data_IF_071169095642
#
_entry.id   IF_071169095642
#
_cell.length_a   1.000
_cell.length_b   1.000
_cell.length_c   1.000
_cell.angle_alpha   90.00
_cell.angle_beta   90.00
_cell.angle_gamma   90.00
#
_symmetry.space_group_name_H-M   'P 1'
#
loop_
_entity.id
_entity.type
_entity.pdbx_description
1 polymer ?
#
# COMPACT_ATOMS: atom_id res chain seq x y z
N UNK A 1 20.11 18.76 15.89
CA UNK A 1 18.84 18.63 16.50
C UNK A 1 18.02 17.42 16.21
N UNK A 2 17.63 16.58 16.64
CA UNK A 2 16.80 15.78 16.04
C UNK A 2 15.33 15.97 16.30
N UNK A 3 14.78 15.27 15.25
CA UNK A 3 13.42 15.52 15.25
C UNK A 3 12.51 14.19 15.33
N UNK A 4 11.35 13.65 15.70
CA UNK A 4 10.53 12.58 16.29
C UNK A 4 9.08 13.04 15.52
N UNK A 5 8.87 12.32 14.54
CA UNK A 5 7.25 12.36 13.93
C UNK A 5 6.72 10.80 14.38
N UNK A 6 5.62 11.25 15.05
CA UNK A 6 5.01 10.05 15.47
C UNK A 6 3.08 10.15 14.84
N UNK A 7 3.01 9.26 13.82
CA UNK A 7 1.86 8.90 13.02
C UNK A 7 1.08 7.99 13.53
N UNK A 8 -0.31 8.13 14.13
CA UNK A 8 -1.46 7.65 14.82
C UNK A 8 -2.17 6.72 13.32
N UNK A 9 -1.77 5.92 12.95
CA UNK A 9 -2.48 5.32 11.47
C UNK A 9 -3.49 5.36 11.95
N UNK A 10 -4.51 5.62 10.97
CA UNK A 10 -6.45 5.57 11.38
C UNK A 10 -6.78 6.22 12.30
N UNK A 11 -6.09 7.38 13.12
CA UNK A 11 -6.27 7.51 14.59
C UNK A 11 -7.22 8.62 14.49
N UNK A 12 -7.79 8.84 13.46
CA UNK A 12 -8.84 10.30 12.96
C UNK A 12 -10.47 9.49 13.19
N UNK A 13 -11.18 10.12 13.44
CA UNK A 13 -12.74 9.16 13.82
C UNK A 13 -13.82 10.15 13.66
N UNK A 14 -15.08 9.63 12.98
CA UNK A 14 -16.16 10.07 12.99
C UNK A 14 -16.65 9.83 14.99
N UNK A 15 -17.57 11.10 15.00
CA UNK A 15 -18.54 10.74 16.54
C UNK A 15 -19.14 9.34 16.43
N UNK A 16 -19.61 8.85 16.96
CA UNK A 16 -19.56 7.22 17.57
C UNK A 16 -21.18 7.20 18.78
N UNK A 17 -22.26 6.73 18.28
CA UNK A 17 -23.30 7.34 19.59
C UNK A 17 -23.20 6.06 20.38
N UNK A 18 -21.85 5.07 20.44
CA UNK A 18 -22.43 3.77 21.48
C UNK A 18 -21.42 4.39 22.22
N UNK A 19 -20.41 5.38 21.88
CA UNK A 19 -19.63 6.14 23.41
C UNK A 19 -20.25 7.20 23.49
N UNK A 20 -21.45 7.80 23.10
CA UNK A 20 -21.96 9.09 23.42
C UNK A 20 -21.54 10.46 22.55
N UNK A 21 -21.59 9.70 21.17
CA UNK A 21 -21.31 10.88 20.50
C UNK A 21 -20.04 11.27 20.21
N UNK A 22 -18.66 10.47 20.98
CA UNK A 22 -17.80 10.98 20.72
C UNK A 22 -16.81 10.35 19.61
N UNK A 23 -15.74 10.32 19.80
CA UNK A 23 -14.35 9.94 18.60
C UNK A 23 -13.79 9.06 19.53
N UNK A 24 -13.27 7.87 19.50
CA UNK A 24 -13.11 6.47 20.20
C UNK A 24 -11.14 7.71 20.83
N UNK A 25 -10.55 8.80 20.06
CA UNK A 25 -9.60 9.07 20.48
C UNK A 25 -9.97 10.12 22.06
N UNK A 26 -11.57 10.77 21.85
CA UNK A 26 -12.09 11.71 22.68
C UNK A 26 -12.48 10.78 24.34
N UNK A 27 -12.75 9.29 23.46
CA UNK A 27 -12.74 8.15 24.84
C UNK A 27 -11.85 8.02 25.73
N UNK A 28 -10.51 7.83 24.81
CA UNK A 28 -9.11 6.63 25.12
C UNK A 28 -8.50 7.88 26.37
N UNK A 29 -8.14 6.80 26.98
CA UNK A 29 -7.15 7.25 28.44
C UNK A 29 -5.66 8.14 27.82
N UNK A 30 -5.48 9.09 27.54
CA UNK A 30 -4.10 9.33 26.52
C UNK A 30 -3.22 10.27 27.09
N UNK A 31 -2.56 10.43 28.54
CA UNK A 31 -2.01 10.88 29.87
C UNK A 31 -0.78 11.61 28.82
N UNK A 32 -0.56 11.21 28.29
CA UNK A 32 1.05 11.33 27.44
C UNK A 32 1.22 12.07 26.13
N UNK A 33 -0.50 11.71 25.40
CA UNK A 33 -0.46 12.75 24.47
C UNK A 33 -1.08 13.83 24.85
N UNK A 34 -2.13 14.20 25.92
CA UNK A 34 -2.82 15.05 26.50
C UNK A 34 -1.23 16.29 27.26
N UNK A 35 -0.55 15.70 27.79
CA UNK A 35 0.48 16.54 28.52
C UNK A 35 1.51 17.13 27.22
N UNK A 36 1.93 16.00 26.02
CA UNK A 36 2.60 16.73 25.16
C UNK A 36 1.68 17.59 24.61
N UNK A 37 0.77 17.65 23.68
CA UNK A 37 -0.29 18.45 23.35
C UNK A 37 -0.57 19.83 24.38
N UNK A 38 -0.79 20.00 25.52
CA UNK A 38 -0.69 20.94 26.28
C UNK A 38 0.86 21.68 26.61
N UNK A 39 1.29 21.11 25.89
CA UNK A 39 3.19 22.21 25.77
C UNK A 39 3.31 22.22 24.49
N UNK A 40 2.53 21.87 23.43
CA UNK A 40 3.17 22.30 22.18
C UNK A 40 1.68 23.23 21.56
N UNK A 41 1.90 23.16 20.11
CA UNK A 41 1.19 23.49 19.39
C UNK A 41 0.02 23.04 18.37
N UNK A 42 -1.15 23.05 18.28
CA UNK A 42 -2.18 22.09 18.04
C UNK A 42 -2.68 22.43 16.30
N UNK A 43 -3.11 22.28 15.67
CA UNK A 43 -3.00 22.27 14.04
C UNK A 43 -4.04 21.02 13.50
N UNK A 44 -4.84 21.33 12.74
CA UNK A 44 -5.55 20.42 11.90
C UNK A 44 -4.51 19.98 10.22
N UNK A 45 -4.66 19.01 10.35
CA UNK A 45 -3.13 18.49 8.87
C UNK A 45 -4.21 17.49 8.28
N UNK A 46 -4.15 17.99 6.81
CA UNK A 46 -4.52 17.49 5.75
C UNK A 46 -3.46 16.56 5.27
N UNK A 47 -3.20 15.73 5.42
CA UNK A 47 -2.25 14.65 4.60
C UNK A 47 -2.52 14.34 3.48
N UNK A 48 -3.59 14.43 2.76
CA UNK A 48 -3.67 13.78 1.50
C UNK A 48 -4.53 15.26 0.67
N UNK A 49 -3.71 15.66 -0.47
CA UNK A 49 -4.17 16.39 -1.42
C UNK A 49 -5.81 15.94 -2.46
N UNK A 50 -5.92 17.20 -2.47
CA UNK A 50 -7.61 17.09 -3.41
C UNK A 50 -6.90 16.31 -4.86
N UNK A 51 -8.06 15.49 -5.21
CA UNK A 51 -7.40 14.73 -6.62
C UNK A 51 -6.86 13.26 -5.86
N UNK A 52 -6.55 12.58 -5.12
CA UNK A 52 -6.14 11.58 -4.10
C UNK A 52 -6.49 10.73 -3.54
N UNK A 53 -6.76 10.01 -3.54
CA UNK A 53 -7.20 8.82 -2.90
C UNK A 53 -6.41 8.43 -1.54
N UNK A 54 -7.44 8.40 0.34
CA UNK A 54 -6.78 8.26 1.05
C UNK A 54 -6.14 7.36 1.44
N UNK A 55 -4.80 7.06 0.91
CA UNK A 55 -4.24 5.95 1.21
C UNK A 55 -2.53 6.65 2.05
N UNK A 56 -2.36 5.31 2.57
CA UNK A 56 -0.82 5.53 3.63
C UNK A 56 0.19 6.06 2.82
N UNK A 57 -0.02 5.47 1.53
CA UNK A 57 1.50 5.54 0.39
C UNK A 57 1.40 7.87 0.39
N UNK A 58 0.29 7.73 -0.34
CA UNK A 58 -0.20 9.34 -0.53
C UNK A 58 0.25 10.53 0.97
N UNK A 59 -0.24 10.01 1.98
CA UNK A 59 -0.60 10.35 3.42
C UNK A 59 1.34 10.71 3.97
N UNK A 60 2.30 9.65 3.65
CA UNK A 60 3.45 9.30 4.30
C UNK A 60 3.99 10.13 3.26
N UNK A 61 4.12 10.48 2.12
CA UNK A 61 4.55 11.07 1.11
C UNK A 61 4.89 12.60 1.53
N UNK A 62 3.02 12.76 1.96
CA UNK A 62 3.53 14.24 2.02
C UNK A 62 3.58 15.04 3.70
N UNK A 63 3.78 14.08 4.62
CA UNK A 63 4.41 14.04 6.20
C UNK A 63 5.48 13.89 5.59
N UNK A 64 6.77 13.36 4.87
CA UNK A 64 7.82 13.45 4.83
C UNK A 64 8.01 15.01 3.59
N UNK A 65 7.46 15.27 3.32
CA UNK A 65 7.62 17.04 2.51
C UNK A 65 7.77 16.60 1.17
N UNK A 66 7.38 15.87 0.45
CA UNK A 66 7.24 15.38 -0.77
C UNK A 66 5.62 16.09 -1.66
N UNK A 67 5.64 16.45 -2.46
CA UNK A 67 4.45 16.74 -3.16
C UNK A 67 4.17 15.49 -3.97
N UNK A 68 3.03 15.16 -3.96
CA UNK A 68 2.16 13.78 -4.07
C UNK A 68 1.84 14.28 -5.74
N UNK A 69 1.51 15.34 -6.29
CA UNK A 69 0.88 15.57 -7.60
C UNK A 69 2.44 15.53 -8.10
N UNK A 70 3.55 15.92 -7.99
CA UNK A 70 4.71 15.90 -8.33
C UNK A 70 5.81 14.46 -8.52
N UNK A 71 5.61 13.74 -7.36
CA UNK A 71 5.96 12.59 -6.52
C UNK A 71 5.70 11.34 -6.82
N UNK A 72 3.86 11.38 -7.13
CA UNK A 72 3.21 9.96 -6.92
C UNK A 72 3.25 9.38 -7.94
N UNK A 73 3.73 8.03 -8.38
CA UNK A 73 3.60 7.23 -9.47
C UNK A 73 3.10 6.10 -9.14
N UNK A 74 2.23 6.02 -8.17
CA UNK A 74 1.30 4.40 -7.76
C UNK A 74 2.13 4.08 -6.47
N UNK A 75 1.31 2.99 -5.99
CA UNK A 75 1.83 1.80 -5.03
C UNK A 75 3.01 1.44 -5.28
N UNK A 76 2.39 0.48 -6.09
CA UNK A 76 3.81 -0.42 -6.72
C UNK A 76 5.30 -0.11 -7.01
N UNK A 77 5.36 1.27 -6.97
CA UNK A 77 6.92 1.64 -7.12
C UNK A 77 7.65 1.64 -5.49
N UNK A 78 6.49 2.16 -4.97
CA UNK A 78 6.70 2.22 -3.77
C UNK A 78 7.08 0.51 -2.90
N UNK A 79 6.55 0.12 -3.26
CA UNK A 79 6.62 -1.79 -2.95
C UNK A 79 8.00 -2.33 -3.63
N UNK A 80 8.17 -1.46 -4.82
CA UNK A 80 9.63 -2.72 -4.99
C UNK A 80 10.67 -1.66 -4.67
N UNK A 81 10.34 -0.63 -4.23
CA UNK A 81 11.86 0.16 -3.75
C UNK A 81 11.70 -0.73 -2.03
N UNK A 82 10.78 -0.90 -1.45
CA UNK A 82 10.65 -1.73 0.00
C UNK A 82 11.43 -3.13 -0.20
N UNK A 83 11.57 -3.58 -1.48
CA UNK A 83 12.09 -4.64 -2.02
C UNK A 83 13.23 -4.62 -1.88
N UNK A 84 13.80 -3.71 -2.38
CA UNK A 84 15.23 -2.99 -2.97
C UNK A 84 15.07 -3.39 -4.64
N UNK A 85 14.43 -3.32 -5.19
CA UNK A 85 14.25 -3.52 -6.92
C UNK A 85 14.19 -2.27 -7.21
N UNK A 86 15.04 -2.10 -8.04
CA UNK A 86 15.09 -0.90 -8.83
C UNK A 86 14.27 -0.79 -10.04
N UNK A 87 13.56 -0.03 -10.55
CA UNK A 87 12.80 0.63 -11.13
C UNK A 87 12.95 1.75 -12.29
N UNK A 88 13.73 1.23 -13.89
CA UNK A 88 13.90 2.19 -14.96
C UNK A 88 12.70 2.97 -15.00
N UNK A 89 12.98 4.03 -15.73
CA UNK A 89 12.25 5.04 -16.53
C UNK A 89 11.15 4.51 -17.57
N UNK A 90 11.68 3.04 -18.09
CA UNK A 90 11.00 2.57 -19.43
C UNK A 90 10.05 1.56 -18.79
N UNK A 91 10.39 1.35 -17.17
CA UNK A 91 9.28 0.35 -16.57
C UNK A 91 8.24 0.55 -15.91
N UNK A 92 7.26 -0.36 -15.94
CA UNK A 92 5.97 0.01 -15.36
C UNK A 92 5.60 -1.23 -13.93
N UNK A 93 5.55 -0.62 -12.66
CA UNK A 93 5.41 -1.82 -12.00
C UNK A 93 4.11 -2.24 -11.16
N UNK A 94 3.64 -3.39 -11.13
CA UNK A 94 2.04 -3.59 -10.90
C UNK A 94 2.45 -4.63 -9.84
N UNK A 95 1.12 -4.68 -8.86
CA UNK A 95 1.18 -5.67 -8.17
C UNK A 95 0.90 -6.72 -8.38
N UNK A 96 1.44 -8.22 -8.09
CA UNK A 96 0.68 -8.94 -8.36
C UNK A 96 0.47 -9.90 -7.22
N UNK A 97 -1.11 -9.99 -7.45
CA UNK A 97 -1.34 -11.05 -5.90
C UNK A 97 -1.24 -12.62 -6.42
N UNK A 98 -1.28 -13.70 -5.43
CA UNK A 98 -1.41 -15.01 -5.37
C UNK A 98 -3.22 -15.06 -4.68
N UNK A 99 -4.08 -15.02 -5.68
CA UNK A 99 -5.89 -15.24 -5.09
C UNK A 99 -6.24 -16.34 -5.32
N UNK A 100 -7.34 -17.38 -4.62
CA UNK A 100 -7.74 -18.20 -4.58
C UNK A 100 -9.07 -18.10 -5.41
N UNK A 101 -9.40 -18.37 -6.60
CA UNK A 101 -10.39 -18.66 -7.44
C UNK A 101 -11.34 -19.78 -7.32
N UNK A 102 -12.53 -19.69 -7.83
CA UNK A 102 -13.86 -21.05 -7.79
C UNK A 102 -14.20 -20.54 -9.34
N UNK A 103 -13.76 -21.98 -9.72
CA UNK A 103 -14.26 -22.16 -10.97
C UNK A 103 -15.59 -22.48 -11.51
N UNK A 104 -16.94 -21.89 -11.26
CA UNK A 104 -18.32 -23.33 -11.40
C UNK A 104 -18.58 -23.22 -12.66
N UNK A 105 -17.37 -22.70 -13.98
CA UNK A 105 -17.77 -23.13 -15.27
C UNK A 105 -16.41 -22.03 -16.31
N UNK A 106 -16.45 -22.46 -17.28
CA UNK A 106 -15.48 -21.74 -18.30
C UNK A 106 -15.71 -20.34 -18.10
N UNK A 107 -16.91 -20.12 -18.38
CA UNK A 107 -17.05 -18.48 -18.36
C UNK A 107 -17.73 -17.59 -17.41
N UNK A 108 -17.53 -18.48 -15.90
CA UNK A 108 -18.12 -18.01 -15.00
C UNK A 108 -17.20 -18.83 -13.63
N UNK A 109 -16.18 -17.45 -13.46
CA UNK A 109 -15.00 -17.80 -12.40
C UNK A 109 -14.85 -16.67 -11.38
N UNK A 110 -15.47 -17.02 -10.08
CA UNK A 110 -15.46 -16.16 -9.43
C UNK A 110 -14.02 -16.36 -8.19
N UNK A 111 -13.64 -14.53 -7.54
CA UNK A 111 -12.18 -14.72 -6.72
C UNK A 111 -12.62 -14.95 -5.63
N UNK A 112 -13.03 -15.97 -4.77
CA UNK A 112 -13.08 -16.29 -3.15
C UNK A 112 -12.20 -15.57 -2.45
N UNK A 113 -10.87 -15.94 -2.18
CA UNK A 113 -10.27 -15.19 -1.65
C UNK A 113 -8.56 -14.73 -2.18
N UNK A 114 -9.12 -13.16 -1.61
CA UNK A 114 -7.83 -12.42 -2.33
C UNK A 114 -6.05 -12.51 -1.91
N UNK A 115 -5.92 -13.25 -1.04
CA UNK A 115 -4.87 -13.39 -0.44
C UNK A 115 -4.41 -15.04 -0.48
N UNK A 116 -5.09 -15.63 -0.85
CA UNK A 116 -4.91 -17.40 -1.04
C UNK A 116 -4.74 -17.84 0.62
N UNK A 117 -5.19 -17.45 1.40
CA UNK A 117 -6.01 -17.75 2.53
C UNK A 117 -4.53 -17.36 3.17
N UNK A 118 -4.12 -16.74 3.31
CA UNK A 118 -2.40 -16.16 3.81
C UNK A 118 -1.48 -17.36 3.47
N UNK A 119 -1.42 -17.81 2.44
CA UNK A 119 -0.52 -18.57 1.86
C UNK A 119 1.37 -18.21 2.64
N UNK A 120 2.11 -18.89 2.56
CA UNK A 120 3.26 -18.73 3.37
C UNK A 120 4.20 -18.29 2.32
N UNK A 121 5.34 -17.27 2.72
CA UNK A 121 5.98 -16.70 1.83
C UNK A 121 7.19 -17.77 0.98
N UNK A 122 6.97 -18.79 1.86
CA UNK A 122 7.84 -20.35 1.01
C UNK A 122 7.02 -20.26 0.16
N UNK A 123 6.12 -21.07 0.31
CA UNK A 123 5.29 -21.34 -1.16
C UNK A 123 4.83 -20.43 -1.89
N UNK A 124 4.65 -19.36 -1.32
CA UNK A 124 4.36 -18.66 -2.34
C UNK A 124 5.62 -17.80 -3.62
N UNK A 125 7.44 -17.84 -2.67
CA UNK A 125 8.20 -17.91 -3.30
C UNK A 125 8.48 -18.32 -4.67
N UNK A 126 8.35 -20.02 -4.43
CA UNK A 126 8.36 -21.14 -5.24
C UNK A 126 7.34 -20.92 -6.42
N UNK A 127 6.11 -20.56 -6.38
CA UNK A 127 4.93 -20.39 -7.34
C UNK A 127 5.50 -19.05 -8.18
N UNK A 128 6.04 -18.18 -7.36
CA UNK A 128 6.63 -16.95 -8.16
C UNK A 128 7.97 -17.16 -8.86
N UNK A 129 8.69 -17.99 -8.30
CA UNK A 129 10.15 -18.26 -9.22
C UNK A 129 9.81 -19.05 -10.36
N UNK A 130 8.78 -20.19 -10.19
CA UNK A 130 8.75 -20.56 -11.36
C UNK A 130 7.69 -19.64 -12.75
N UNK A 131 6.91 -18.88 -11.85
CA UNK A 131 6.45 -17.60 -13.17
C UNK A 131 7.51 -17.32 -13.56
N UNK A 132 8.72 -16.64 -12.93
CA UNK A 132 9.70 -15.98 -13.41
C UNK A 132 10.25 -16.98 -14.69
N UNK A 133 10.44 -17.77 -14.39
CA UNK A 133 11.22 -18.87 -14.89
C UNK A 133 10.58 -19.53 -15.91
N UNK A 134 9.12 -19.81 -16.49
CA UNK A 134 8.65 -19.95 -17.82
C UNK A 134 7.70 -18.92 -18.28
N UNK A 135 7.72 -17.40 -17.49
CA UNK A 135 6.73 -16.44 -18.45
C UNK A 135 7.72 -15.15 -18.37
N UNK A 136 8.88 -15.09 -17.62
CA UNK A 136 9.63 -14.19 -17.32
C UNK A 136 10.82 -13.93 -18.68
N UNK A 137 11.08 -12.92 -19.23
CA UNK A 137 11.57 -12.33 -20.39
C UNK A 137 12.21 -11.35 -20.43
N UNK A 138 12.90 -10.39 -21.11
CA UNK A 138 13.20 -9.20 -21.19
C UNK A 138 12.13 -8.11 -21.14
N UNK A 139 10.98 -8.75 -21.57
CA UNK A 139 9.49 -7.76 -21.50
C UNK A 139 8.94 -7.52 -19.82
N UNK A 140 8.46 -9.21 -19.11
CA UNK A 140 8.47 -9.18 -18.05
C UNK A 140 9.47 -9.68 -16.86
N UNK A 141 9.36 -9.71 -15.52
CA UNK A 141 9.87 -10.01 -14.81
C UNK A 141 9.33 -9.85 -13.63
N UNK A 142 8.54 -11.50 -12.82
CA UNK A 142 7.95 -11.43 -11.70
C UNK A 142 9.14 -11.54 -10.31
N UNK A 143 8.84 -10.79 -9.22
CA UNK A 143 9.28 -10.96 -8.21
C UNK A 143 8.84 -10.86 -6.71
N UNK A 144 9.24 -12.24 -6.15
CA UNK A 144 8.69 -12.57 -5.11
C UNK A 144 8.55 -11.56 -4.16
N UNK A 145 7.78 -11.37 -3.20
CA UNK A 145 7.39 -10.72 -2.27
C UNK A 145 7.08 -11.33 -0.79
N UNK A 146 6.35 -10.62 0.01
CA UNK A 146 5.76 -11.58 1.39
C UNK A 146 4.12 -11.90 0.90
N UNK A 147 4.16 -13.14 1.50
CA UNK A 147 2.61 -13.98 1.83
C UNK A 147 2.31 -13.87 -0.09
N UNK A 148 1.14 -13.19 -0.09
CA UNK A 148 0.13 -12.94 -1.33
C UNK A 148 0.59 -12.13 -2.38
N UNK A 149 1.37 -11.02 -1.68
CA UNK A 149 2.26 -10.11 -2.30
C UNK A 149 2.91 -9.96 -3.07
N UNK A 150 3.20 -9.93 -4.22
CA UNK A 150 4.41 -9.90 -5.07
C UNK A 150 4.68 -8.81 -6.06
N UNK A 151 5.75 -8.87 -7.12
CA UNK A 151 5.55 -7.70 -7.97
C UNK A 151 5.80 -8.07 -9.20
N UNK A 152 4.95 -6.95 -10.24
CA UNK A 152 5.69 -7.86 -12.31
C UNK A 152 6.04 -6.47 -12.43
N UNK A 153 7.44 -6.35 -12.95
CA UNK A 153 8.01 -5.46 -13.49
C UNK A 153 7.76 -5.66 -15.25
N UNK A 154 6.82 -4.75 -15.70
CA UNK A 154 6.49 -4.86 -17.49
C UNK A 154 7.53 -3.55 -17.71
N UNK A 155 8.46 -3.93 -19.16
CA UNK A 155 9.28 -3.32 -19.96
C UNK A 155 8.53 -2.69 -20.92
N UNK A 156 8.65 -1.21 -20.91
CA UNK A 156 7.63 -0.70 -21.90
C UNK A 156 7.69 -0.06 -22.81
N UNK A 157 7.27 0.24 -24.50
CA UNK A 157 7.97 1.07 -25.50
C UNK A 157 6.44 1.59 -25.07
N UNK A 158 5.09 1.45 -24.74
CA UNK A 158 3.86 2.33 -24.93
C UNK A 158 2.63 1.00 -24.70
N UNK A 159 2.15 0.71 -23.42
CA UNK A 159 1.10 -0.45 -23.05
C UNK A 159 -0.28 0.63 -23.69
N UNK A 160 -0.54 0.95 -24.93
CA UNK A 160 -1.97 1.76 -25.38
C UNK A 160 -2.93 0.34 -25.05
N UNK A 161 -3.37 0.79 -24.18
CA UNK A 161 -4.89 0.11 -23.73
C UNK A 161 -5.98 0.55 -24.93
N UNK A 162 -6.18 -0.02 -25.86
CA UNK A 162 -6.86 0.63 -27.08
C UNK A 162 -8.41 0.11 -26.62
#
# INVERSE_FOLDING_TARGET
>A
MKYLILVGDGMGDHPVPEIGNKTPLQVARTPAMDELCSKGTLFVANTVPTGFLPGSDVANMSLLGYDPQTYYTGRAPLEAASMGVAITADETAFRCNLVTLDYHSTDHVSMIEFSSGHISTEEAAALIDTLEHECGSEQFHFHAGISYRHLLLVKDPVLEFA
#
